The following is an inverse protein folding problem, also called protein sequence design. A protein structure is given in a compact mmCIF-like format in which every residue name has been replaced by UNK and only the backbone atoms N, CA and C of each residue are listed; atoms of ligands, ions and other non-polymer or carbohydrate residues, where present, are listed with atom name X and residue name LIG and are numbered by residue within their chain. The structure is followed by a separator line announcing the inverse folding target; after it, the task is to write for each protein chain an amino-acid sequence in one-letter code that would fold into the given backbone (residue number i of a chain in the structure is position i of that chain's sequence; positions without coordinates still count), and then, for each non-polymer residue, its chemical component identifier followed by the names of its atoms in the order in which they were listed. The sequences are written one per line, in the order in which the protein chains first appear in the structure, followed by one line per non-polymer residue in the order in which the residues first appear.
data_IF_825678513548
#
_entry.id   IF_825678513548
#
_cell.length_a   1.000
_cell.length_b   1.000
_cell.length_c   1.000
_cell.angle_alpha   90.00
_cell.angle_beta   90.00
_cell.angle_gamma   90.00
#
_symmetry.space_group_name_H-M   'P 1'
#
loop_
_entity.id
_entity.type
_entity.pdbx_description
1 polymer ?
#
# COMPACT_ATOMS: atom_id res chain seq x y z
N UNK A 1 -25.33 1.41 16.29
CA UNK A 1 -23.84 1.35 16.28
C UNK A 1 -22.83 0.55 15.17
N UNK A 2 -23.18 -0.84 15.01
CA UNK A 2 -22.27 -1.36 14.08
C UNK A 2 -22.80 -1.04 12.52
N UNK A 3 -24.27 -0.80 12.36
CA UNK A 3 -24.59 -0.25 11.34
C UNK A 3 -24.27 1.31 10.99
N UNK A 4 -24.34 1.95 12.10
CA UNK A 4 -24.32 3.65 11.97
C UNK A 4 -22.08 3.46 11.64
N UNK A 5 -22.02 2.95 12.04
CA UNK A 5 -19.83 2.96 12.03
C UNK A 5 -19.55 2.29 10.32
N UNK A 6 -20.38 1.66 9.76
CA UNK A 6 -20.19 0.80 8.83
C UNK A 6 -20.70 1.76 7.40
N UNK A 7 -21.91 2.61 7.79
CA UNK A 7 -22.44 3.47 6.80
C UNK A 7 -21.55 4.53 6.66
N UNK A 8 -21.07 5.51 7.99
CA UNK A 8 -20.18 6.44 8.29
C UNK A 8 -18.50 6.22 7.43
N UNK A 9 -18.08 4.92 7.56
CA UNK A 9 -17.24 4.17 6.78
C UNK A 9 -16.93 4.28 4.89
N UNK A 10 -18.16 3.82 4.81
CA UNK A 10 -18.27 3.69 3.48
C UNK A 10 -18.34 4.86 2.72
N UNK A 11 -19.34 6.43 3.19
CA UNK A 11 -19.52 7.30 3.08
C UNK A 11 -17.83 8.03 2.82
N UNK A 12 -16.99 7.89 3.84
CA UNK A 12 -16.06 8.70 3.98
C UNK A 12 -15.20 8.24 2.63
N UNK A 13 -15.11 6.49 2.21
CA UNK A 13 -14.50 6.00 1.33
C UNK A 13 -15.41 6.47 0.17
N UNK A 14 -16.41 6.93 0.22
CA UNK A 14 -16.98 7.12 -1.37
C UNK A 14 -16.41 8.82 -1.70
N UNK A 15 -16.72 9.77 -0.52
CA UNK A 15 -16.32 11.02 -0.58
C UNK A 15 -14.79 11.07 -1.02
N UNK A 16 -13.86 10.07 -0.72
CA UNK A 16 -12.42 10.41 -1.43
C UNK A 16 -12.20 9.87 -2.28
N UNK A 17 -12.76 8.30 -3.01
CA UNK A 17 -12.83 8.12 -4.45
C UNK A 17 -13.19 9.30 -5.19
N UNK A 18 -14.66 10.11 -4.65
CA UNK A 18 -14.88 11.30 -5.92
C UNK A 18 -14.24 12.49 -5.67
N UNK A 19 -13.27 12.27 -4.62
CA UNK A 19 -12.44 13.76 -4.42
C UNK A 19 -10.66 13.52 -5.71
N UNK A 20 -10.14 12.27 -4.79
CA UNK A 20 -9.18 12.05 -5.68
C UNK A 20 -9.17 10.47 -6.57
N UNK A 21 -10.10 10.24 -7.58
CA UNK A 21 -10.16 9.45 -8.96
C UNK A 21 -9.35 9.98 -9.30
N UNK A 22 -9.25 11.09 -10.02
CA UNK A 22 -8.34 11.42 -11.11
C UNK A 22 -6.50 11.28 -10.61
N UNK A 23 -6.40 11.79 -9.14
CA UNK A 23 -4.83 11.59 -9.55
C UNK A 23 -4.83 10.15 -8.87
N UNK A 24 -5.22 9.31 -8.16
CA UNK A 24 -5.43 8.06 -8.06
C UNK A 24 -4.91 7.05 -9.61
N UNK A 25 -5.86 7.56 -10.55
CA UNK A 25 -5.67 6.92 -12.04
C UNK A 25 -4.43 7.32 -12.74
N UNK A 26 -4.21 8.69 -12.35
CA UNK A 26 -2.85 9.50 -12.76
C UNK A 26 -1.40 8.63 -12.38
N UNK A 27 -1.83 8.35 -11.10
CA UNK A 27 -0.51 7.53 -9.83
C UNK A 27 -0.39 6.21 -10.79
N UNK A 28 -1.40 5.37 -10.67
CA UNK A 28 -1.31 4.00 -11.28
C UNK A 28 -1.01 4.01 -12.51
N UNK A 29 -1.33 4.90 -13.31
CA UNK A 29 -1.06 4.51 -14.72
C UNK A 29 0.06 5.10 -14.80
N UNK A 30 1.10 5.56 -14.37
CA UNK A 30 2.19 5.97 -14.59
C UNK A 30 2.79 5.32 -13.84
N UNK A 31 2.56 3.91 -13.40
CA UNK A 31 3.54 3.26 -12.66
C UNK A 31 3.28 1.79 -13.59
N UNK A 32 1.79 1.68 -14.78
CA UNK A 32 1.79 0.74 -15.36
C UNK A 32 1.87 0.72 -16.89
N UNK A 33 2.23 -0.43 -17.57
CA UNK A 33 2.67 -0.50 -18.76
C UNK A 33 1.22 0.17 -19.80
N UNK A 34 0.18 -0.60 -19.17
CA UNK A 34 -0.91 -0.67 -19.87
C UNK A 34 -2.42 0.15 -19.47
N UNK A 35 -2.56 1.18 -19.74
CA UNK A 35 -3.85 2.37 -19.35
C UNK A 35 -4.93 1.52 -19.16
N UNK A 36 -5.38 0.26 -19.61
CA UNK A 36 -6.65 -0.17 -19.81
C UNK A 36 -6.82 -0.82 -18.24
N UNK A 37 -5.58 -1.32 -17.57
CA UNK A 37 -5.52 -2.35 -15.84
C UNK A 37 -5.12 -1.19 -14.77
N UNK A 38 -5.19 0.10 -14.97
CA UNK A 38 -4.97 1.37 -13.98
C UNK A 38 -6.38 1.14 -13.38
N UNK A 39 -7.25 1.24 -14.20
CA UNK A 39 -8.97 1.52 -13.69
C UNK A 39 -9.15 0.37 -12.60
N UNK A 40 -8.77 -0.54 -13.05
CA UNK A 40 -9.06 -2.39 -12.68
C UNK A 40 -8.66 -2.12 -10.68
N UNK A 41 -7.13 -1.58 -11.36
CA UNK A 41 -6.34 -1.29 -10.07
C UNK A 41 -6.89 -0.46 -9.11
N UNK A 42 -7.50 0.78 -9.15
CA UNK A 42 -7.82 1.86 -8.60
C UNK A 42 -9.51 1.20 -7.84
N UNK A 43 -10.55 0.50 -8.78
CA UNK A 43 -10.91 0.00 -7.77
C UNK A 43 -11.16 -0.77 -7.05
N UNK A 44 -10.21 -1.71 -7.64
CA UNK A 44 -9.88 -2.88 -6.52
C UNK A 44 -9.36 -1.66 -4.91
N UNK A 45 -8.62 -0.78 -5.49
CA UNK A 45 -8.55 0.09 -3.82
C UNK A 45 -9.37 0.07 -2.99
N UNK A 46 -10.46 0.45 -3.66
CA UNK A 46 -11.38 0.89 -2.97
C UNK A 46 -12.31 -0.51 -2.12
N UNK A 47 -12.38 -1.48 -3.09
CA UNK A 47 -12.91 -2.70 -2.79
C UNK A 47 -12.41 -3.13 -1.79
N UNK A 48 -11.18 -3.12 -1.51
CA UNK A 48 -10.30 -3.62 -0.58
C UNK A 48 -10.47 -2.86 0.63
N UNK A 49 -10.56 -1.18 0.85
CA UNK A 49 -11.26 -0.50 1.33
C UNK A 49 -12.29 -1.01 2.25
N UNK A 50 -13.52 -1.00 1.46
CA UNK A 50 -14.68 -1.27 2.09
C UNK A 50 -14.88 -2.44 2.77
N UNK A 51 -13.78 -3.95 2.44
CA UNK A 51 -14.18 -5.30 2.72
C UNK A 51 -13.38 -4.86 4.10
N UNK A 52 -12.03 -4.04 4.36
CA UNK A 52 -11.53 -4.23 5.77
C UNK A 52 -12.25 -4.02 6.76
N UNK A 53 -12.10 -4.95 7.87
CA UNK A 53 -12.96 -4.85 9.41
C UNK A 53 -11.85 -3.78 10.38
N UNK A 54 -11.48 -3.27 10.14
CA UNK A 54 -10.42 -1.91 10.80
C UNK A 54 -11.15 -0.60 10.33
N UNK A 55 -10.93 -0.11 12.11
CA UNK A 55 -11.98 1.93 11.51
C UNK A 55 -11.19 2.46 10.80
N UNK A 56 -11.64 2.95 10.00
CA UNK A 56 -10.51 4.01 8.38
C UNK A 56 -11.33 5.39 9.47
N UNK A 57 -10.52 6.02 9.45
CA UNK A 57 -10.17 7.49 10.01
C UNK A 57 -9.53 8.59 8.42
N UNK A 58 -10.65 9.82 8.40
CA UNK A 58 -9.79 10.67 7.50
C UNK A 58 -8.60 10.75 7.37
N UNK A 59 -7.78 10.70 8.92
CA UNK A 59 -6.38 11.00 8.54
C UNK A 59 -5.89 9.82 8.21
N UNK A 60 -6.04 8.81 7.87
CA UNK A 60 -5.60 6.98 7.77
C UNK A 60 -6.02 6.81 6.32
N UNK A 61 -6.75 7.04 5.99
CA UNK A 61 -7.31 7.20 4.57
C UNK A 61 -6.13 7.37 3.77
N UNK A 62 -5.71 8.25 3.07
CA UNK A 62 -4.87 8.44 2.30
C UNK A 62 -3.86 7.63 2.03
N UNK A 63 -3.02 7.50 3.51
CA UNK A 63 -2.07 6.22 3.53
C UNK A 63 -2.31 4.75 3.09
N UNK A 64 -3.96 4.27 3.51
CA UNK A 64 -4.34 3.16 3.22
C UNK A 64 -4.46 3.03 1.79
N UNK A 65 -4.62 4.38 1.32
CA UNK A 65 -4.92 4.22 -0.36
C UNK A 65 -3.55 3.90 -0.86
N UNK A 66 -3.00 4.58 -0.80
CA UNK A 66 -1.66 4.50 -1.28
C UNK A 66 -0.59 3.38 -0.72
N UNK A 67 -0.55 2.67 -0.15
CA UNK A 67 -0.24 1.37 0.52
C UNK A 67 -0.58 0.14 0.05
N UNK A 68 -2.52 0.17 -0.29
CA UNK A 68 -3.40 -0.64 -1.03
C UNK A 68 -2.49 -0.23 -2.82
N UNK A 69 -2.49 0.75 -3.23
CA UNK A 69 -1.97 1.23 -4.67
C UNK A 69 -0.93 0.05 -5.44
N UNK A 70 0.30 1.03 -4.16
CA UNK A 70 1.64 -0.20 -3.97
C UNK A 70 1.35 -1.35 -4.39
N UNK A 71 1.11 -1.93 -3.27
CA UNK A 71 0.61 -3.38 -3.14
C UNK A 71 0.39 -4.39 -4.32
N UNK A 72 -1.14 -3.64 -5.19
CA UNK A 72 -1.53 -4.05 -6.68
C UNK A 72 -0.56 -3.17 -7.69
N UNK A 73 -0.17 -2.40 -7.93
CA UNK A 73 0.82 -2.38 -8.47
C UNK A 73 2.04 -3.19 -8.52
N UNK A 74 2.39 -3.78 -7.60
CA UNK A 74 3.47 -4.90 -7.09
C UNK A 74 3.16 -6.28 -7.80
N UNK A 75 1.98 -6.38 -7.08
CA UNK A 75 1.26 -7.38 -7.28
C UNK A 75 0.97 -8.06 -8.85
N UNK A 76 0.71 -6.89 -9.44
CA UNK A 76 0.31 -7.17 -11.29
C UNK A 76 2.11 -6.81 -12.05
N UNK A 77 2.78 -6.57 -11.47
CA UNK A 77 4.24 -6.53 -11.73
C UNK A 77 4.80 -8.29 -11.83
N UNK A 78 4.43 -9.05 -10.27
CA UNK A 78 4.80 -9.91 -10.11
C UNK A 78 3.90 -10.57 -10.90
N UNK A 79 2.75 -10.98 -11.31
CA UNK A 79 2.02 -11.70 -12.17
C UNK A 79 2.19 -11.52 -13.86
N UNK A 80 2.21 -10.08 -13.97
CA UNK A 80 3.34 -9.85 -15.61
C UNK A 80 4.30 -10.81 -15.19
N UNK A 81 5.75 -10.26 -15.21
CA UNK A 81 6.53 -10.95 -15.06
C UNK A 81 6.51 -13.02 -14.55
N UNK A 82 5.71 -13.63 -14.07
CA UNK A 82 5.17 -14.86 -13.72
C UNK A 82 5.15 -15.64 -15.53
N UNK A 83 4.30 -14.35 -16.08
CA UNK A 83 3.46 -14.77 -17.44
C UNK A 83 4.68 -14.91 -18.35
N UNK A 84 5.28 -13.68 -18.49
CA UNK A 84 6.48 -13.34 -19.48
C UNK A 84 7.34 -14.39 -19.29
N UNK A 85 7.72 -14.34 -18.04
CA UNK A 85 8.75 -16.04 -17.58
C UNK A 85 8.58 -17.81 -17.98
N UNK A 86 7.47 -17.54 -17.87
CA UNK A 86 6.47 -18.41 -18.94
C UNK A 86 6.66 -18.36 -20.47
N UNK A 87 6.48 -17.32 -21.11
CA UNK A 87 6.69 -17.02 -22.58
C UNK A 87 7.64 -17.11 -23.30
N UNK A 88 8.95 -16.42 -22.27
CA UNK A 88 10.26 -16.15 -23.11
C UNK A 88 11.30 -16.41 -21.51
N UNK A 89 12.09 -17.42 -21.52
CA UNK A 89 13.35 -16.74 -20.89
C UNK A 89 14.15 -16.40 -21.74
N UNK A 90 14.83 -15.06 -20.66
CA UNK A 90 15.70 -14.19 -20.95
C UNK A 90 15.14 -12.84 -20.79
N UNK A 91 15.34 -11.58 -20.04
CA UNK A 91 16.43 -10.59 -19.92
C UNK A 91 15.98 -10.00 -18.78
N UNK A 92 17.02 -9.90 -17.88
CA UNK A 92 16.57 -9.11 -16.80
C UNK A 92 16.56 -8.03 -17.19
N UNK A 93 15.84 -7.29 -16.09
CA UNK A 93 15.28 -5.43 -16.40
C UNK A 93 14.47 -5.05 -15.20
N UNK A 94 15.55 -4.03 -14.67
CA UNK A 94 15.47 -2.91 -13.78
C UNK A 94 14.58 -2.53 -13.11
N UNK A 95 14.73 -2.22 -11.65
CA UNK A 95 13.20 -2.29 -10.70
C UNK A 95 13.25 -0.71 -10.10
N UNK A 96 14.26 0.06 -11.22
CA UNK A 96 15.00 1.37 -10.98
C UNK A 96 14.16 2.76 -11.12
N UNK A 97 13.32 2.24 -11.89
CA UNK A 97 12.48 3.26 -12.74
C UNK A 97 10.87 3.48 -11.87
N UNK A 98 10.74 3.57 -10.85
CA UNK A 98 9.80 4.80 -10.47
C UNK A 98 10.14 6.40 -9.72
N UNK A 99 10.27 6.80 -10.64
CA UNK A 99 10.28 8.30 -10.66
C UNK A 99 9.29 8.77 -11.66
N UNK A 100 8.37 9.53 -11.04
CA UNK A 100 7.50 10.92 -11.99
C UNK A 100 6.95 11.30 -10.54
N UNK A 101 6.63 12.50 -11.34
CA UNK A 101 6.05 13.39 -10.49
C UNK A 101 4.59 14.46 -10.73
N UNK A 102 4.58 14.83 -9.84
CA UNK A 102 3.20 15.81 -9.54
C UNK A 102 2.08 15.09 -9.87
N UNK A 103 1.23 15.48 -8.87
CA UNK A 103 -0.04 16.44 -8.72
C UNK A 103 -0.36 16.78 -7.20
N UNK A 104 -1.05 18.46 -7.48
CA UNK A 104 -1.38 18.54 -6.05
C UNK A 104 -2.63 18.15 -5.30
N UNK A 105 -2.02 17.32 -4.54
CA UNK A 105 -2.98 16.78 -3.43
C UNK A 105 -2.34 17.56 -1.87
N UNK A 106 -3.21 17.63 -1.32
CA UNK A 106 -2.95 18.58 0.31
C UNK A 106 -1.52 18.05 0.60
N UNK A 107 -0.77 16.86 0.62
CA UNK A 107 0.43 16.03 0.71
C UNK A 107 0.52 15.49 -0.87
N UNK A 108 1.73 15.94 -1.65
CA UNK A 108 1.84 15.03 -2.57
C UNK A 108 2.72 13.41 -2.42
N UNK A 109 2.51 13.26 -3.27
CA UNK A 109 3.04 11.23 -3.34
C UNK A 109 4.10 11.52 -2.58
N UNK A 110 5.08 12.82 -2.75
CA UNK A 110 6.66 12.38 -2.66
C UNK A 110 6.33 12.94 -1.23
N UNK A 111 5.82 13.84 -0.29
CA UNK A 111 5.38 13.90 0.95
C UNK A 111 4.90 12.70 1.63
N UNK A 112 4.34 12.37 1.17
CA UNK A 112 4.19 10.71 1.75
C UNK A 112 4.53 10.01 1.74
N UNK A 113 4.91 9.78 0.97
CA UNK A 113 6.53 8.71 0.96
C UNK A 113 7.65 9.03 2.10
N UNK A 114 7.61 10.46 2.21
CA UNK A 114 8.71 10.76 3.21
C UNK A 114 8.20 10.80 4.46
N UNK A 115 7.01 11.10 4.64
CA UNK A 115 6.38 10.48 6.20
C UNK A 115 6.10 9.06 6.49
N UNK A 116 5.94 7.92 5.11
CA UNK A 116 6.34 6.80 5.87
C UNK A 116 7.49 6.38 5.94
N UNK A 117 8.63 6.76 5.28
CA UNK A 117 9.96 6.26 5.12
C UNK A 117 10.66 7.05 6.87
N UNK A 118 10.19 8.41 7.34
CA UNK A 118 10.39 8.59 8.30
C UNK A 118 9.84 8.00 9.46
N UNK A 119 8.66 7.69 9.03
CA UNK A 119 7.68 6.58 10.08
C UNK A 119 8.78 4.89 10.27
N UNK A 120 8.92 5.15 9.33
CA UNK A 120 9.80 3.22 9.15
C UNK A 120 11.02 3.35 10.23
N UNK A 121 11.58 4.82 9.85
CA UNK A 121 13.10 4.72 10.32
C UNK A 121 12.78 4.15 12.14
N UNK A 122 11.90 4.94 12.33
CA UNK A 122 11.47 5.33 13.82
C UNK A 122 11.51 3.58 14.42
N UNK A 123 10.70 2.47 13.51
CA UNK A 123 11.27 1.05 13.90
C UNK A 123 11.94 0.65 14.34
N UNK A 124 11.95 -0.33 15.62
CA UNK A 124 13.56 -0.91 15.85
C UNK A 124 13.51 -1.91 14.72
N UNK A 125 15.07 -2.00 14.66
CA UNK A 125 15.32 -3.38 13.11
C UNK A 125 14.71 -3.96 12.96
N UNK A 126 14.41 -5.40 14.09
CA UNK A 126 13.13 -6.48 13.66
C UNK A 126 11.95 -5.96 12.84
N UNK A 127 11.51 -5.01 13.62
CA UNK A 127 9.87 -4.55 13.13
C UNK A 127 10.32 -4.00 11.55
N UNK A 128 11.14 -3.11 11.74
CA UNK A 128 11.42 -2.41 10.33
C UNK A 128 11.56 -3.32 9.39
N UNK A 129 12.76 -4.27 9.11
CA UNK A 129 12.64 -5.75 8.31
C UNK A 129 11.46 -6.19 7.96
N UNK A 130 10.66 -6.79 9.16
CA UNK A 130 9.39 -7.67 8.78
C UNK A 130 8.46 -6.26 8.21
N UNK A 131 8.45 -5.07 8.55
CA UNK A 131 7.45 -4.60 7.76
C UNK A 131 8.20 -3.84 6.63
N UNK A 132 9.23 -3.56 5.98
CA UNK A 132 9.43 -3.63 4.54
C UNK A 132 9.21 -4.72 3.82
N UNK A 133 9.68 -5.98 4.31
CA UNK A 133 9.28 -7.09 3.52
C UNK A 133 7.77 -7.26 3.37
N UNK A 134 7.06 -6.78 4.31
CA UNK A 134 5.75 -6.78 3.95
C UNK A 134 5.10 -5.85 3.14
N UNK A 135 5.40 -4.70 2.91
CA UNK A 135 4.77 -3.24 2.67
C UNK A 135 5.52 -3.14 1.26
N UNK A 136 6.89 -3.51 0.83
CA UNK A 136 7.58 -2.74 -0.04
C UNK A 136 8.00 -3.91 -0.99
N UNK A 137 8.16 -5.29 -0.57
CA UNK A 137 8.11 -6.62 -0.78
C UNK A 137 6.93 -7.51 -1.58
N UNK A 138 5.71 -6.94 -0.82
CA UNK A 138 4.23 -7.56 -0.74
C UNK A 138 4.26 -9.00 -0.10
N UNK A 139 5.43 -9.44 0.97
CA UNK A 139 5.34 -11.01 1.11
C UNK A 139 4.26 -10.89 2.34
N UNK A 140 3.83 -11.93 1.80
CA UNK A 140 2.59 -12.75 3.03
C UNK A 140 3.40 -12.84 4.36
N UNK A 141 2.77 -12.84 5.80
CA UNK A 141 3.69 -13.40 6.72
C UNK A 141 4.28 -14.64 7.03
N UNK A 142 3.68 -15.73 6.20
CA UNK A 142 4.13 -17.05 6.37
C UNK A 142 5.19 -16.92 5.01
N UNK A 143 5.49 -16.41 4.36
CA UNK A 143 6.85 -16.07 3.32
C UNK A 143 7.92 -15.32 4.15
N UNK A 144 7.67 -13.90 4.80
CA UNK A 144 8.74 -13.92 5.92
C UNK A 144 8.87 -14.01 6.81
N UNK A 145 8.00 -15.38 7.34
CA UNK A 145 8.28 -16.48 8.25
C UNK A 145 9.50 -17.31 7.81
N UNK A 146 9.25 -17.67 6.63
CA UNK A 146 10.32 -18.59 5.98
C UNK A 146 11.94 -18.09 5.99
N UNK A 147 11.50 -17.06 5.23
CA UNK A 147 12.68 -16.18 4.97
C UNK A 147 13.31 -15.45 5.94
N UNK A 148 12.91 -15.68 6.73
CA UNK A 148 13.95 -14.85 8.44
C UNK A 148 14.26 -16.11 9.42
N UNK A 149 13.77 -17.44 8.92
CA UNK A 149 13.89 -18.33 9.72
C UNK A 149 13.29 -18.32 11.40
N UNK A 150 12.13 -17.42 11.34
CA UNK A 150 11.41 -17.45 12.67
C UNK A 150 9.35 -18.03 12.78
N UNK A 151 9.13 -18.38 13.84
CA UNK A 151 8.38 -18.55 13.40
C UNK A 151 6.67 -17.52 13.50
N UNK A 152 5.69 -18.10 12.58
CA UNK A 152 4.60 -17.46 11.94
C UNK A 152 4.31 -16.12 13.04
N UNK A 153 3.80 -16.74 14.62
CA UNK A 153 2.98 -16.01 15.32
C UNK A 153 4.33 -14.85 15.49
N UNK A 154 5.32 -14.83 15.58
CA UNK A 154 6.66 -14.01 15.87
C UNK A 154 6.78 -12.67 14.62
N UNK A 155 6.47 -13.22 13.37
CA UNK A 155 6.39 -12.43 12.22
C UNK A 155 5.07 -11.43 12.50
N UNK A 156 4.20 -11.95 12.98
CA UNK A 156 2.44 -11.56 12.76
C UNK A 156 2.35 -10.64 14.19
N UNK A 157 3.45 -10.54 14.83
CA UNK A 157 2.92 -9.76 16.18
C UNK A 157 4.20 -8.59 15.95
N UNK A 158 4.75 -8.92 15.42
CA UNK A 158 5.69 -7.52 15.06
C UNK A 158 5.34 -6.82 13.95
N UNK A 159 4.39 -7.62 13.16
CA UNK A 159 4.07 -6.84 12.24
C UNK A 159 2.82 -5.94 12.51
N UNK A 160 2.12 -6.61 13.61
CA UNK A 160 1.27 -6.03 14.10
C UNK A 160 1.71 -4.50 14.88
N UNK A 161 2.43 -4.75 15.57
CA UNK A 161 3.44 -3.84 17.03
C UNK A 161 3.75 -2.80 15.45
N UNK A 162 4.25 -2.93 14.76
CA UNK A 162 4.82 -1.90 13.89
C UNK A 162 4.07 -1.19 13.01
N UNK A 163 2.85 -1.90 12.88
CA UNK A 163 1.60 -1.05 12.29
C UNK A 163 0.78 -0.41 13.30
N UNK A 164 1.05 -0.72 14.60
CA UNK A 164 0.50 0.10 15.37
C UNK A 164 1.41 1.57 15.58
N UNK A 165 2.49 1.49 15.57
CA UNK A 165 3.47 2.53 15.61
C UNK A 165 3.58 3.63 14.40
N UNK A 166 3.17 2.47 13.00
CA UNK A 166 3.44 3.25 11.92
C UNK A 166 1.85 4.12 12.19
N UNK A 167 0.69 3.61 12.42
CA UNK A 167 -0.37 4.79 12.66
C UNK A 167 -0.04 5.46 13.57
N UNK A 168 0.20 5.96 14.74
CA UNK A 168 0.19 6.31 15.71
C UNK A 168 1.35 7.70 15.24
N UNK A 169 2.16 7.66 14.82
CA UNK A 169 3.26 8.30 13.57
C UNK A 169 2.19 9.07 13.07
N UNK A 170 1.63 8.64 11.92
CA UNK A 170 1.04 9.29 10.75
C UNK A 170 -0.12 10.22 11.16
N UNK A 171 -0.49 9.73 12.04
CA UNK A 171 -1.60 10.47 12.87
C UNK A 171 -1.76 11.74 13.21
N UNK A 172 -0.10 12.15 14.14
CA UNK A 172 0.79 12.89 14.52
C UNK A 172 1.06 13.69 13.50
N UNK A 173 1.54 13.16 11.75
CA UNK A 173 2.09 14.18 10.89
C UNK A 173 0.67 14.64 10.35
N UNK A 174 -0.12 14.10 10.06
CA UNK A 174 -1.48 14.34 9.11
C UNK A 174 -2.27 15.00 10.23
N UNK A 175 -2.61 15.46 11.47
CA UNK A 175 -3.26 16.03 11.78
C UNK A 175 -2.48 17.41 12.33
#
# INVERSE_FOLDING_TARGET
MAMEQKESKSNLIADYYSQHYDELMTYVSSHLQYADESEDIVQNIFVRLLQMDKMITPVTLPCLVFTIAKNLIRDYWRHYYYLEEHEHILTKGDFSKLKSEDTESIYSVKEINEFLERGIARLCDKQRKIYRLNVYDGMKVSEIAIKLDVTYKHVEHRLGAARKEMRKYMRRMLA
#
